data_IF_232652352334
#
_entry.id   IF_232652352334
#
_cell.length_a   1.000
_cell.length_b   1.000
_cell.length_c   1.000
_cell.angle_alpha   90.00
_cell.angle_beta   90.00
_cell.angle_gamma   90.00
#
_symmetry.space_group_name_H-M   'P 1'
#
loop_
_entity.id
_entity.type
_entity.pdbx_description
1 polymer ?
#
# COMPACT_ATOMS: atom_id res chain seq x y z
N UNK A 1 20.00 23.67 16.79
CA UNK A 1 20.05 22.38 16.29
C UNK A 1 19.76 21.64 14.95
N UNK A 2 19.57 21.91 13.92
CA UNK A 2 19.36 20.76 12.53
C UNK A 2 19.06 19.63 13.13
N UNK A 3 17.74 18.79 12.87
CA UNK A 3 17.26 17.71 12.67
C UNK A 3 17.41 17.09 11.59
N UNK A 4 18.81 15.99 12.25
CA UNK A 4 19.16 15.46 10.58
C UNK A 4 18.24 14.06 10.16
N UNK A 5 17.24 13.99 10.95
CA UNK A 5 16.34 12.99 10.06
C UNK A 5 15.51 13.40 9.08
N UNK A 6 15.30 12.72 8.17
CA UNK A 6 14.44 12.76 7.74
C UNK A 6 13.32 12.29 7.68
N UNK A 7 12.02 12.99 7.31
CA UNK A 7 10.90 13.34 7.13
C UNK A 7 10.14 12.00 7.12
N UNK A 8 9.94 11.33 8.13
CA UNK A 8 9.19 9.81 7.64
C UNK A 8 7.88 10.13 6.57
N UNK A 9 7.28 10.92 6.81
CA UNK A 9 5.78 10.79 5.83
C UNK A 9 6.50 11.81 4.55
N UNK A 10 6.02 11.23 3.29
CA UNK A 10 6.45 12.11 1.92
C UNK A 10 4.82 12.87 1.85
N UNK A 11 4.50 13.46 2.75
CA UNK A 11 3.31 14.62 2.10
C UNK A 11 2.45 14.10 1.72
N UNK A 12 1.66 14.91 0.80
CA UNK A 12 0.82 14.19 -0.57
C UNK A 12 1.14 13.39 -1.22
N UNK A 13 2.30 12.82 -1.89
CA UNK A 13 2.68 11.73 -2.35
C UNK A 13 1.83 10.23 -1.77
N UNK A 14 2.20 9.03 -2.14
CA UNK A 14 1.87 8.16 -2.04
C UNK A 14 2.99 7.59 -1.17
N UNK A 15 2.79 6.52 -0.22
CA UNK A 15 4.16 6.18 0.09
C UNK A 15 4.23 4.94 -1.50
N UNK A 16 5.51 4.66 -1.27
CA UNK A 16 6.06 3.75 -2.68
C UNK A 16 6.60 2.26 -1.70
N UNK A 17 6.87 1.23 -3.12
CA UNK A 17 7.29 0.51 -2.76
C UNK A 17 8.81 0.60 -1.69
N UNK A 18 8.70 -0.07 -0.97
CA UNK A 18 10.25 -0.13 -0.04
C UNK A 18 9.88 0.61 1.29
N UNK A 19 9.19 1.99 1.18
CA UNK A 19 8.61 2.91 2.15
C UNK A 19 8.22 2.17 3.26
N UNK A 20 8.00 2.95 4.25
CA UNK A 20 7.72 1.96 5.74
C UNK A 20 5.82 2.86 5.88
N UNK A 21 4.84 2.22 5.37
CA UNK A 21 3.49 2.68 5.69
C UNK A 21 3.20 2.65 7.45
N UNK A 22 3.08 3.66 8.35
CA UNK A 22 2.91 3.38 9.58
C UNK A 22 1.46 3.32 9.89
N UNK A 23 0.89 2.57 10.82
CA UNK A 23 -0.40 2.55 11.13
C UNK A 23 -1.75 1.43 10.10
N UNK A 24 -1.20 0.94 9.45
CA UNK A 24 -2.03 0.28 8.35
C UNK A 24 -1.96 -1.44 8.67
N UNK A 25 -1.68 -1.70 9.28
CA UNK A 25 -1.55 -3.16 9.59
C UNK A 25 -3.08 -4.03 9.75
N UNK A 26 -3.63 -3.90 10.05
CA UNK A 26 -5.20 -4.17 10.16
C UNK A 26 -5.79 -3.77 8.54
N UNK A 27 -5.86 -2.56 8.22
CA UNK A 27 -6.33 -2.75 6.46
C UNK A 27 -5.03 -3.25 5.59
N UNK A 28 -3.97 -4.05 5.93
CA UNK A 28 -3.31 -4.69 4.87
C UNK A 28 -3.49 -6.20 4.68
N UNK A 29 -3.79 -6.60 6.02
CA UNK A 29 -4.12 -7.53 6.45
C UNK A 29 -5.67 -8.12 5.79
N UNK A 30 -6.64 -7.23 6.10
CA UNK A 30 -7.72 -7.82 5.45
C UNK A 30 -7.96 -7.79 4.10
N UNK A 31 -6.98 -6.76 3.64
CA UNK A 31 -7.37 -6.75 2.07
C UNK A 31 -6.33 -7.81 1.54
N UNK A 32 -5.86 -7.99 2.07
CA UNK A 32 -4.51 -9.20 1.67
C UNK A 32 -5.61 -10.69 1.71
N UNK A 33 -5.92 -10.98 2.92
CA UNK A 33 -6.61 -12.34 2.87
C UNK A 33 -7.66 -12.00 2.22
N UNK A 34 -8.31 -11.15 1.63
CA UNK A 34 -9.73 -10.75 0.75
C UNK A 34 -8.96 -11.06 -0.81
N UNK A 35 -7.91 -10.68 -1.22
CA UNK A 35 -7.29 -10.64 -2.14
C UNK A 35 -6.93 -11.86 -2.39
N UNK A 36 -6.51 -13.11 -1.54
CA UNK A 36 -6.17 -15.04 -1.58
C UNK A 36 -7.58 -15.30 -2.27
N UNK A 37 -8.66 -15.15 -0.81
CA UNK A 37 -9.95 -15.61 -1.19
C UNK A 37 -10.60 -15.09 -2.27
N UNK A 38 -10.83 -14.21 -3.20
CA UNK A 38 -11.64 -13.93 -4.04
C UNK A 38 -10.48 -13.17 -4.98
N UNK A 39 -10.89 -13.38 -6.70
CA UNK A 39 -10.03 -13.01 -8.23
C UNK A 39 -10.02 -11.59 -8.11
N UNK A 40 -11.00 -10.96 -7.76
CA UNK A 40 -11.20 -9.39 -7.62
C UNK A 40 -11.87 -8.57 -6.42
N UNK A 41 -10.97 -7.65 -5.86
CA UNK A 41 -11.44 -6.67 -4.78
C UNK A 41 -11.48 -5.59 -5.29
N UNK A 42 -12.84 -4.28 -4.51
CA UNK A 42 -12.74 -3.47 -4.91
C UNK A 42 -12.40 -2.65 -3.67
N UNK A 43 -11.51 -1.68 -3.54
CA UNK A 43 -10.67 -0.68 -2.44
C UNK A 43 -11.79 0.72 -2.53
N UNK A 44 -12.81 1.02 -2.02
CA UNK A 44 -13.42 2.14 -1.64
C UNK A 44 -12.91 2.79 -0.88
N UNK A 45 -12.42 4.00 -0.84
CA UNK A 45 -11.92 5.28 0.43
C UNK A 45 -12.21 6.87 -0.63
N UNK A 46 -12.53 7.59 0.27
CA UNK A 46 -12.14 9.04 0.04
C UNK A 46 -10.90 9.45 -0.90
N UNK A 47 -10.65 10.24 -1.65
CA UNK A 47 -9.67 11.00 -2.31
C UNK A 47 -8.53 11.36 -1.11
N UNK A 48 -7.06 11.17 -0.53
CA UNK A 48 -6.23 11.11 -0.14
C UNK A 48 -6.16 10.28 1.02
N UNK A 49 -7.42 9.59 0.63
CA UNK A 49 -6.94 8.24 1.92
C UNK A 49 -6.11 7.65 2.29
N UNK A 50 -4.92 7.22 1.62
CA UNK A 50 -3.90 6.81 0.87
C UNK A 50 -4.29 5.41 0.73
N UNK A 51 -5.33 4.95 -0.27
CA UNK A 51 -5.62 3.84 -0.98
C UNK A 51 -4.31 3.69 -2.06
N UNK A 52 -3.54 4.37 -2.95
CA UNK A 52 -2.49 3.51 -3.45
C UNK A 52 -1.33 3.74 -2.68
N UNK A 53 -1.21 4.37 -1.21
CA UNK A 53 -0.13 4.14 -0.30
C UNK A 53 -0.09 2.31 0.15
N UNK A 54 -1.36 2.44 0.67
CA UNK A 54 -1.45 0.86 0.73
C UNK A 54 -1.40 -0.14 -0.11
N UNK A 55 -1.89 -0.07 -1.12
CA UNK A 55 -2.05 -0.94 -2.50
C UNK A 55 0.06 -1.33 -2.73
N UNK A 56 0.48 -0.02 -2.77
CA UNK A 56 2.31 0.02 -3.12
C UNK A 56 2.81 -0.62 -2.20
N UNK A 57 2.88 0.13 -0.91
CA UNK A 57 3.76 0.01 0.12
C UNK A 57 3.70 -0.85 0.73
N UNK A 58 2.40 -1.99 1.07
CA UNK A 58 1.69 -2.74 2.16
C UNK A 58 1.33 -3.84 1.86
N UNK A 59 0.69 -3.85 0.51
CA UNK A 59 -0.42 -5.18 0.23
C UNK A 59 0.51 -5.70 -0.79
N UNK A 60 1.38 -5.17 -1.77
CA UNK A 60 1.87 -5.34 -2.67
C UNK A 60 3.30 -6.27 -2.43
N UNK A 61 3.72 -5.92 -1.74
CA UNK A 61 4.86 -6.55 -0.65
C UNK A 61 4.22 -7.90 -0.04
N UNK A 62 3.20 -7.88 0.77
CA UNK A 62 2.55 -8.93 1.46
C UNK A 62 2.39 -10.14 0.33
N UNK A 63 1.46 -9.33 -0.70
CA UNK A 63 1.22 -10.72 -1.77
C UNK A 63 2.78 -11.27 -2.67
N UNK A 64 3.70 -10.67 -2.85
CA UNK A 64 5.01 -11.47 -3.36
C UNK A 64 5.37 -12.31 -1.88
N UNK A 65 5.03 -11.88 -0.59
CA UNK A 65 5.23 -13.08 0.66
C UNK A 65 4.94 -14.41 0.57
N UNK A 66 3.10 -14.09 -0.08
CA UNK A 66 2.28 -14.89 -0.21
C UNK A 66 2.59 -15.83 -1.47
N UNK A 67 3.67 -15.59 -2.30
CA UNK A 67 3.97 -16.00 -3.19
C UNK A 67 3.55 -15.96 -5.06
N UNK A 68 2.85 -14.34 -4.52
CA UNK A 68 2.01 -14.14 -5.91
C UNK A 68 3.32 -13.43 -6.71
N UNK A 69 3.09 -13.43 -7.76
CA UNK A 69 3.57 -12.27 -8.88
C UNK A 69 2.70 -11.06 -9.18
N UNK A 70 3.45 -9.94 -8.34
CA UNK A 70 2.73 -8.51 -8.42
C UNK A 70 2.43 -8.14 -10.33
N UNK A 71 2.16 -7.73 -10.77
CA UNK A 71 2.51 -6.71 -11.81
C UNK A 71 2.35 -5.38 -11.67
N UNK A 72 2.94 -4.58 -12.72
CA UNK A 72 2.97 -3.18 -12.62
C UNK A 72 1.57 -2.81 -12.07
N UNK A 73 1.70 -1.30 -11.49
CA UNK A 73 -0.09 -0.95 -11.33
C UNK A 73 -0.16 -0.48 -12.71
N UNK A 74 -1.67 -0.70 -13.20
CA UNK A 74 -2.36 0.14 -14.60
C UNK A 74 -2.96 0.84 -14.04
N UNK A 75 -3.21 2.28 -14.73
CA UNK A 75 -4.13 3.23 -14.39
C UNK A 75 -5.19 3.15 -15.75
N UNK A 76 -6.02 2.98 -15.82
CA UNK A 76 -7.29 3.07 -17.05
C UNK A 76 -7.19 4.77 -16.96
N UNK A 77 -6.60 4.94 -18.30
CA UNK A 77 -7.04 6.63 -19.11
C UNK A 77 -8.20 7.04 -19.16
#
# INVERSE_FOLDING_TARGET
>A
MTNTRPNPYPGPRSFERGETLYGRQRETWEALNLLIAERIVLLVAPSGAGKTSLVQAALAPELEKEGFRVLPIMRPG
#
